data_IF_020016689863
#
_entry.id   IF_020016689863
#
_cell.length_a   1.000
_cell.length_b   1.000
_cell.length_c   1.000
_cell.angle_alpha   90.00
_cell.angle_beta   90.00
_cell.angle_gamma   90.00
#
_symmetry.space_group_name_H-M   'P 1'
#
loop_
_entity.id
_entity.type
_entity.pdbx_description
1 polymer ?
#
# COMPACT_ATOMS: atom_id res chain seq x y z
N UNK A 1 -0.35 -15.92 22.63
CA UNK A 1 0.43 -15.66 21.42
C UNK A 1 -0.67 -14.85 20.36
N UNK A 2 -0.39 -14.28 19.79
CA UNK A 2 -0.67 -13.91 17.92
C UNK A 2 -1.65 -14.99 17.64
N UNK A 3 -2.17 -15.16 16.80
CA UNK A 3 -3.17 -16.35 15.87
C UNK A 3 -1.90 -16.16 14.76
N UNK A 4 -1.73 -14.77 14.62
CA UNK A 4 -0.84 -14.42 13.22
C UNK A 4 0.60 -14.62 13.72
N UNK A 5 1.45 -15.19 12.52
CA UNK A 5 2.70 -14.88 12.71
C UNK A 5 3.08 -13.65 12.65
N UNK A 6 4.68 -12.99 12.37
CA UNK A 6 5.40 -11.82 12.87
C UNK A 6 5.36 -11.41 11.11
N UNK A 7 4.91 -10.49 10.83
CA UNK A 7 4.77 -9.78 9.29
C UNK A 7 5.03 -8.78 9.14
N UNK A 8 6.42 -8.51 8.30
CA UNK A 8 6.44 -7.22 8.23
C UNK A 8 6.73 -6.95 6.41
N UNK A 9 6.02 -5.97 5.87
CA UNK A 9 6.16 -5.55 4.08
C UNK A 9 6.61 -4.32 4.05
N UNK A 10 7.50 -4.53 3.56
CA UNK A 10 8.63 -3.51 2.59
C UNK A 10 8.20 -3.07 1.76
N UNK A 11 8.28 -2.22 1.29
CA UNK A 11 7.85 -1.06 0.16
C UNK A 11 8.18 0.45 -0.25
N UNK A 12 8.28 0.86 -1.25
CA UNK A 12 7.88 2.49 -0.98
C UNK A 12 6.57 2.99 0.02
N UNK A 13 6.69 4.41 0.32
CA UNK A 13 5.61 4.79 0.56
C UNK A 13 4.47 5.10 -0.49
N UNK A 14 4.58 5.10 -1.57
CA UNK A 14 3.17 5.11 -2.62
C UNK A 14 3.29 3.27 -2.56
N UNK A 15 1.43 3.54 -2.99
CA UNK A 15 0.93 2.49 -2.99
C UNK A 15 1.56 1.34 -3.86
N UNK A 16 1.74 1.63 -5.40
CA UNK A 16 2.53 0.59 -6.05
C UNK A 16 1.82 -1.14 -6.25
N UNK A 17 2.85 -1.39 -6.45
CA UNK A 17 2.81 -3.33 -6.40
C UNK A 17 2.46 -3.74 -5.14
N UNK A 18 2.59 -2.95 -4.04
CA UNK A 18 2.53 -3.45 -2.44
C UNK A 18 1.00 -3.13 -2.17
N UNK A 19 0.02 -2.10 -2.71
CA UNK A 19 -1.18 -1.83 -2.44
C UNK A 19 -2.38 -2.87 -1.86
N UNK A 20 -2.40 -3.70 -3.07
CA UNK A 20 -3.50 -4.90 -2.47
C UNK A 20 -2.91 -5.68 -1.53
N UNK A 21 -1.38 -5.54 -1.37
CA UNK A 21 -1.24 -6.69 0.07
C UNK A 21 -1.48 -5.96 1.20
N UNK A 22 -1.49 -4.53 0.88
CA UNK A 22 -1.62 -3.86 2.09
C UNK A 22 -3.01 -3.98 2.69
N UNK A 23 -3.77 -3.55 1.66
CA UNK A 23 -5.39 -3.39 1.90
C UNK A 23 -5.51 -4.84 2.41
N UNK A 24 -5.46 -6.12 1.43
CA UNK A 24 -5.82 -7.68 1.90
C UNK A 24 -5.22 -7.72 3.36
N UNK A 25 -4.01 -7.12 4.29
CA UNK A 25 -3.97 -7.36 5.36
C UNK A 25 -4.83 -7.23 6.54
N UNK A 26 -5.24 -5.75 6.09
CA UNK A 26 -5.84 -4.35 6.88
C UNK A 26 -7.50 -4.82 6.70
N UNK A 27 -7.65 -5.13 5.71
CA UNK A 27 -9.52 -5.69 5.53
C UNK A 27 -9.70 -6.75 6.41
N UNK A 28 -8.65 -7.36 6.02
CA UNK A 28 -8.62 -9.39 6.77
C UNK A 28 -8.40 -9.22 8.34
N UNK A 29 -7.65 -7.66 8.92
CA UNK A 29 -7.65 -7.59 10.74
C UNK A 29 -6.24 -8.58 10.67
N UNK A 30 -5.36 -8.79 10.03
CA UNK A 30 -4.37 -8.99 9.74
C UNK A 30 -3.21 -8.15 10.40
N UNK A 31 -2.62 -8.42 11.60
CA UNK A 31 -1.51 -7.47 11.82
C UNK A 31 -0.16 -7.55 11.04
N UNK A 32 0.38 -6.39 10.73
CA UNK A 32 1.71 -5.98 10.23
C UNK A 32 1.99 -5.03 10.39
N UNK A 33 3.48 -5.07 9.87
CA UNK A 33 4.26 -3.40 10.30
C UNK A 33 4.77 -3.27 8.35
N UNK A 34 4.14 -2.10 8.30
CA UNK A 34 4.30 -1.72 7.00
C UNK A 34 5.39 -0.89 6.63
N UNK A 35 6.66 -1.39 6.37
CA UNK A 35 8.14 -0.77 6.17
C UNK A 35 7.55 0.04 4.71
N UNK A 36 7.62 1.40 4.86
CA UNK A 36 8.12 2.29 4.22
C UNK A 36 9.44 3.08 3.88
N UNK A 37 9.83 2.81 2.58
CA UNK A 37 11.62 2.85 2.61
C UNK A 37 11.27 3.96 1.60
N UNK A 38 12.32 4.95 1.44
CA UNK A 38 13.16 5.55 0.04
C UNK A 38 13.62 5.41 -0.89
N UNK A 39 13.65 5.74 -2.25
CA UNK A 39 14.17 5.23 -3.08
C UNK A 39 15.79 5.06 -3.10
N UNK A 40 16.96 5.88 -2.04
CA UNK A 40 18.03 6.04 -1.66
C UNK A 40 18.35 4.46 -0.72
N UNK A 41 17.70 4.01 0.49
CA UNK A 41 17.46 3.28 1.27
C UNK A 41 17.20 2.12 0.12
N UNK A 42 16.04 1.87 -0.42
CA UNK A 42 15.94 1.09 -1.57
C UNK A 42 17.27 0.59 -2.44
N UNK A 43 18.29 1.75 -2.81
CA UNK A 43 19.11 1.17 -2.95
C UNK A 43 20.51 1.08 -2.67
N UNK A 44 20.52 1.35 -1.27
CA UNK A 44 20.90 0.59 -0.69
C UNK A 44 21.26 -1.07 -0.19
N UNK A 45 19.45 -1.53 0.18
CA UNK A 45 19.61 -3.24 -0.21
C UNK A 45 19.21 -3.29 -0.51
N UNK A 46 19.00 -2.84 -2.09
CA UNK A 46 18.69 -3.65 -3.66
C UNK A 46 19.68 -5.14 -3.62
N UNK A 47 20.83 -5.22 -2.97
CA UNK A 47 21.86 -6.28 -3.71
C UNK A 47 21.64 -7.54 -2.11
N UNK A 48 21.54 -6.77 -1.22
CA UNK A 48 20.60 -7.83 -0.05
C UNK A 48 19.25 -8.63 -0.32
N UNK A 49 18.29 -7.43 -1.15
CA UNK A 49 16.94 -8.54 -1.85
C UNK A 49 17.52 -9.63 -2.32
N UNK A 50 16.83 -10.90 -2.20
CA UNK A 50 16.18 -11.89 -2.86
C UNK A 50 15.86 -12.04 -4.70
N UNK A 51 15.54 -11.09 -5.28
CA UNK A 51 15.58 -10.34 -6.63
C UNK A 51 15.82 -8.90 -6.75
N UNK A 52 16.50 -8.92 -5.73
CA UNK A 52 17.05 -6.94 -6.04
C UNK A 52 15.86 -6.24 -6.29
N UNK A 53 14.43 -6.60 -5.69
CA UNK A 53 13.46 -5.60 -5.85
C UNK A 53 12.23 -6.11 -4.92
N UNK A 54 11.67 -4.86 -5.09
CA UNK A 54 10.57 -4.76 -3.98
C UNK A 54 8.92 -4.77 -4.64
N UNK A 55 8.08 -5.35 -3.73
CA UNK A 55 7.90 -5.88 -2.62
C UNK A 55 8.22 -6.96 -1.50
N UNK A 56 8.98 -6.81 -0.69
CA UNK A 56 9.25 -7.98 -0.17
C UNK A 56 8.76 -8.40 1.49
N UNK A 57 7.98 -9.45 1.31
CA UNK A 57 7.50 -9.46 2.59
C UNK A 57 8.55 -10.71 3.62
N UNK A 58 8.43 -10.17 4.74
CA UNK A 58 9.19 -11.29 5.91
C UNK A 58 8.09 -11.92 6.80
N UNK A 59 7.76 -12.92 6.97
CA UNK A 59 7.12 -13.91 7.48
C UNK A 59 8.33 -14.63 9.24
N UNK A 60 7.86 -14.40 10.26
CA UNK A 60 8.68 -15.24 11.44
C UNK A 60 10.36 -14.92 10.52
N UNK A 61 11.29 -14.18 10.40
CA UNK A 61 12.36 -13.70 10.04
C UNK A 61 12.46 -14.36 8.25
N UNK A 62 11.54 -14.89 7.52
CA UNK A 62 12.06 -15.69 6.47
C UNK A 62 11.59 -14.49 4.97
N UNK A 63 12.29 -14.30 4.25
CA UNK A 63 12.46 -13.03 3.43
C UNK A 63 11.56 -13.96 2.07
N UNK A 64 10.42 -13.01 2.02
CA UNK A 64 9.77 -13.74 0.50
C UNK A 64 9.40 -12.80 -0.67
N UNK A 65 9.02 -12.75 -1.63
CA UNK A 65 8.90 -12.18 -3.08
C UNK A 65 7.56 -12.32 -3.78
N UNK A 66 7.50 -11.49 -4.61
CA UNK A 66 6.69 -11.44 -5.82
C UNK A 66 5.40 -11.32 -4.85
N UNK A 67 5.03 -9.90 -5.46
CA UNK A 67 3.52 -9.00 -5.28
C UNK A 67 2.15 -10.08 -5.08
N UNK A 68 1.94 -11.09 -6.05
CA UNK A 68 0.81 -11.71 -6.16
C UNK A 68 1.02 -13.19 -5.24
N UNK A 69 2.16 -13.39 -4.85
CA UNK A 69 2.38 -14.44 -3.92
C UNK A 69 1.91 -14.29 -2.36
N UNK A 70 2.31 -12.85 -2.03
CA UNK A 70 2.38 -12.17 -1.12
C UNK A 70 1.05 -11.88 -0.71
N UNK A 71 0.24 -11.39 -1.59
CA UNK A 71 -1.64 -10.73 -2.05
C UNK A 71 -1.95 -12.30 -1.48
N UNK A 72 -2.07 -13.23 -2.09
CA UNK A 72 -2.55 -14.40 -1.68
C UNK A 72 -2.20 -15.14 -0.22
N UNK A 73 -1.62 -14.88 0.35
CA UNK A 73 -0.83 -15.13 1.47
C UNK A 73 -1.33 -14.24 2.34
N UNK A 74 -1.53 -12.73 2.22
CA UNK A 74 -2.73 -11.79 2.95
C UNK A 74 -3.99 -12.37 2.84
N UNK A 75 -4.16 -12.43 1.48
CA UNK A 75 -5.93 -12.93 1.46
C UNK A 75 -6.28 -14.10 2.38
N UNK A 76 -5.18 -15.43 2.50
CA UNK A 76 -5.36 -16.56 2.87
C UNK A 76 -5.61 -16.34 4.76
N UNK A 77 -4.90 -15.34 4.90
CA UNK A 77 -4.85 -14.65 6.08
C UNK A 77 -6.11 -14.68 6.95
N UNK A 78 -6.45 -13.01 5.59
CA UNK A 78 -7.79 -12.67 5.86
C UNK A 78 -8.79 -13.00 5.60
N UNK A 79 -8.99 -14.01 5.12
CA UNK A 79 -10.39 -14.81 4.90
C UNK A 79 -10.56 -13.99 3.51
N UNK A 80 -9.84 -13.62 2.68
CA UNK A 80 -10.19 -13.05 1.27
C UNK A 80 -9.91 -13.72 0.24
N UNK A 81 -10.16 -15.07 0.42
CA UNK A 81 -9.47 -16.18 -0.65
C UNK A 81 -10.32 -17.47 -0.74
N UNK A 82 -10.75 -17.76 -1.60
CA UNK A 82 -11.64 -19.36 -1.56
C UNK A 82 -10.31 -20.42 -1.24
N UNK A 83 -10.57 -20.68 0.07
CA UNK A 83 -9.01 -21.98 0.32
C UNK A 83 -9.85 -22.83 0.27
N UNK A 84 -11.00 -23.09 0.40
CA UNK A 84 -11.85 -24.73 0.05
C UNK A 84 -12.40 -25.01 -0.84
N UNK A 85 -12.86 -23.67 -2.06
CA UNK A 85 -13.25 -24.55 -3.36
C UNK A 85 -12.04 -24.05 -4.47
N UNK A 86 -11.50 -25.21 -4.74
CA UNK A 86 -9.38 -25.34 -5.84
C UNK A 86 -10.64 -24.33 -7.11
N UNK A 87 -11.46 -24.40 -7.57
CA UNK A 87 -12.30 -23.79 -9.07
C UNK A 87 -12.30 -22.63 -8.72
N UNK A 88 -12.54 -21.74 -7.58
CA UNK A 88 -12.98 -20.91 -7.53
C UNK A 88 -11.49 -20.02 -6.87
N UNK A 89 -10.79 -20.76 -6.08
CA UNK A 89 -9.01 -20.18 -6.21
C UNK A 89 -8.47 -19.59 -7.60
N UNK A 90 -8.95 -20.86 -8.63
CA UNK A 90 -8.06 -21.29 -9.80
C UNK A 90 -8.86 -19.62 -10.75
N UNK A 91 -9.85 -19.47 -10.58
CA UNK A 91 -10.52 -17.94 -10.97
C UNK A 91 -9.88 -16.59 -10.53
N UNK A 92 -9.69 -16.70 -9.22
CA UNK A 92 -8.66 -15.63 -8.39
C UNK A 92 -7.84 -15.45 -9.34
N UNK A 93 -6.95 -16.61 -9.36
CA UNK A 93 -5.63 -16.67 -9.66
C UNK A 93 -5.57 -15.90 -11.47
N UNK A 94 -6.52 -16.77 -12.19
CA UNK A 94 -6.53 -16.17 -13.06
C UNK A 94 -6.62 -14.96 -13.88
N UNK A 95 -7.27 -14.39 -12.86
CA UNK A 95 -7.66 -13.04 -12.71
C UNK A 95 -6.68 -12.10 -12.33
N UNK A 96 -5.75 -12.25 -11.23
CA UNK A 96 -4.77 -11.65 -10.89
C UNK A 96 -3.38 -12.16 -11.82
N UNK A 97 -3.28 -12.75 -12.49
CA UNK A 97 -2.29 -13.49 -13.33
C UNK A 97 -1.79 -12.34 -14.55
N UNK A 98 -3.94 -12.18 -15.34
CA UNK A 98 -3.77 -11.36 -16.36
C UNK A 98 -3.60 -9.49 -15.48
N UNK A 99 -4.00 -9.74 -14.39
CA UNK A 99 -3.58 -7.96 -14.21
C UNK A 99 -2.04 -7.90 -14.19
N UNK A 100 -1.37 -9.00 -13.71
CA UNK A 100 0.47 -9.02 -13.96
C UNK A 100 0.81 -8.76 -15.36
N UNK A 101 0.42 -9.63 -16.19
CA UNK A 101 1.09 -9.42 -17.51
C UNK A 101 0.72 -8.12 -17.90
N UNK A 102 -0.57 -7.96 -17.80
CA UNK A 102 -0.97 -6.04 -18.50
C UNK A 102 -0.38 -5.05 -17.74
N UNK A 103 0.52 -5.40 -16.49
CA UNK A 103 1.18 -4.15 -15.68
C UNK A 103 2.63 -4.95 -16.27
N UNK A 104 3.15 -5.93 -16.68
CA UNK A 104 4.19 -6.08 -17.16
C UNK A 104 4.44 -5.43 -18.77
N UNK A 105 3.49 -5.59 -19.34
CA UNK A 105 3.10 -4.74 -20.65
C UNK A 105 3.61 -2.95 -20.44
N UNK A 106 3.33 -2.86 -19.56
CA UNK A 106 3.13 -0.78 -19.08
C UNK A 106 4.70 -0.91 -18.93
N UNK A 107 5.51 -1.65 -18.14
CA UNK A 107 6.90 -0.76 -17.62
C UNK A 107 7.82 -0.90 -18.81
N UNK A 108 7.87 -1.36 -19.70
CA UNK A 108 8.92 -0.48 -20.57
C UNK A 108 8.10 0.96 -20.76
N UNK A 109 7.18 1.16 -20.83
CA UNK A 109 7.21 2.91 -20.95
C UNK A 109 6.88 3.49 -19.83
N UNK A 110 6.91 3.01 -18.85
CA UNK A 110 7.48 4.00 -17.62
C UNK A 110 9.25 3.76 -17.06
N UNK A 111 9.86 2.76 -18.00
CA UNK A 111 11.71 2.84 -18.14
C UNK A 111 11.68 3.83 -19.25
N UNK A 112 11.18 4.49 -19.95
CA UNK A 112 11.57 5.24 -21.09
C UNK A 112 11.59 6.32 -20.59
N UNK A 113 13.07 7.16 -20.92
CA UNK A 113 13.76 8.44 -20.79
C UNK A 113 13.13 9.28 -21.98
N UNK A 114 13.36 8.94 -23.43
CA UNK A 114 12.40 9.70 -24.08
C UNK A 114 11.34 9.65 -23.86
N UNK A 115 11.39 11.57 -24.27
CA UNK A 115 9.66 11.82 -23.78
C UNK A 115 8.76 11.64 -25.23
N UNK A 116 9.14 11.55 -26.46
CA UNK A 116 8.25 11.25 -27.20
C UNK A 116 7.84 9.97 -27.53
N UNK A 117 8.97 8.98 -27.06
CA UNK A 117 8.63 7.36 -27.36
C UNK A 117 8.04 6.75 -26.10
N UNK A 118 8.26 7.53 -25.26
CA UNK A 118 7.18 7.36 -23.77
C UNK A 118 5.72 7.74 -24.19
N UNK A 119 5.97 8.84 -24.52
CA UNK A 119 4.20 9.08 -25.67
C UNK A 119 3.79 8.06 -26.35
N UNK A 120 4.56 8.12 -27.32
CA UNK A 120 3.72 6.94 -28.35
C UNK A 120 3.34 5.59 -27.80
N UNK A 121 4.23 5.06 -27.18
CA UNK A 121 4.44 4.06 -25.98
C UNK A 121 3.05 3.73 -25.33
N UNK A 122 2.50 4.66 -24.51
CA UNK A 122 1.55 5.18 -23.90
C UNK A 122 0.43 5.66 -24.29
N UNK A 123 -0.01 5.78 -25.45
CA UNK A 123 -1.05 6.13 -26.42
C UNK A 123 -1.03 4.66 -27.19
N UNK A 124 -0.29 3.59 -27.50
CA UNK A 124 -0.40 2.52 -27.73
C UNK A 124 -0.96 1.58 -26.40
N UNK A 125 -0.26 1.98 -25.21
CA UNK A 125 -1.25 1.42 -24.44
C UNK A 125 -2.68 1.08 -24.31
N UNK A 126 -2.81 2.39 -24.38
CA UNK A 126 -3.88 3.04 -24.13
C UNK A 126 -5.31 2.75 -25.45
N UNK A 127 -4.61 2.67 -26.79
CA UNK A 127 -5.87 2.17 -28.00
C UNK A 127 -5.73 0.69 -27.91
N UNK A 128 -4.82 -0.36 -27.40
CA UNK A 128 -4.52 -1.13 -27.97
C UNK A 128 -4.82 -2.38 -26.52
N UNK A 129 -3.93 -2.10 -25.38
CA UNK A 129 -3.22 -3.12 -24.45
C UNK A 129 -4.42 -3.07 -23.50
N UNK A 130 -4.80 -1.92 -23.30
CA UNK A 130 -5.65 -1.50 -21.77
C UNK A 130 -7.02 -2.49 -22.27
N UNK A 131 -7.76 -1.93 -23.81
CA UNK A 131 -9.08 -2.45 -23.49
C UNK A 131 -8.82 -3.65 -23.67
N UNK A 132 -8.07 -4.19 -24.25
CA UNK A 132 -7.61 -6.09 -24.59
C UNK A 132 -7.68 -6.66 -23.32
N UNK A 133 -7.00 -6.11 -22.26
CA UNK A 133 -7.18 -6.73 -20.56
C UNK A 133 -8.51 -6.30 -20.10
N UNK A 134 -8.71 -5.05 -20.30
CA UNK A 134 -10.30 -4.91 -19.21
C UNK A 134 -11.55 -5.47 -20.33
N UNK A 135 -11.35 -5.48 -21.32
CA UNK A 135 -12.17 -6.85 -21.83
C UNK A 135 -12.19 -8.42 -21.73
N UNK A 136 -10.70 -8.90 -21.76
CA UNK A 136 -10.25 -10.09 -21.36
C UNK A 136 -11.50 -10.15 -19.63
N UNK A 137 -10.59 -9.46 -18.69
CA UNK A 137 -10.96 -9.54 -17.57
C UNK A 137 -12.63 -9.38 -16.98
N UNK A 138 -13.34 -8.74 -18.16
CA UNK A 138 -14.69 -8.19 -18.05
C UNK A 138 -15.49 -9.42 -18.31
N UNK A 139 -15.08 -10.43 -19.13
CA UNK A 139 -15.41 -11.70 -19.75
C UNK A 139 -15.23 -12.86 -18.64
N UNK A 140 -13.98 -13.25 -17.89
CA UNK A 140 -14.11 -13.72 -16.59
C UNK A 140 -14.91 -13.40 -15.23
N UNK A 141 -15.25 -11.89 -14.97
CA UNK A 141 -15.96 -11.68 -13.89
C UNK A 141 -17.33 -11.96 -14.41
N UNK A 142 -17.79 -11.79 -15.29
CA UNK A 142 -19.18 -12.24 -15.68
C UNK A 142 -19.34 -13.75 -15.95
N UNK A 143 -18.34 -14.26 -15.57
CA UNK A 143 -18.36 -15.85 -15.27
C UNK A 143 -17.98 -16.25 -14.05
N UNK A 144 -17.54 -15.48 -13.27
CA UNK A 144 -17.39 -15.75 -11.46
C UNK A 144 -18.57 -15.32 -10.71
N UNK A 145 -19.09 -14.53 -11.50
CA UNK A 145 -20.85 -14.02 -10.68
C UNK A 145 -21.32 -15.13 -11.22
N UNK A 146 -21.65 -15.87 -11.98
CA UNK A 146 -22.39 -17.09 -12.29
C UNK A 146 -21.80 -18.29 -11.07
N UNK A 147 -21.21 -18.33 -10.21
CA UNK A 147 -20.35 -19.07 -9.09
C UNK A 147 -21.45 -18.62 -7.45
N UNK A 148 -22.02 -19.44 -6.73
CA UNK A 148 -22.80 -19.01 -5.51
C UNK A 148 -21.92 -17.52 -4.49
N UNK A 149 -20.12 -18.36 -4.49
CA UNK A 149 -19.11 -17.88 -3.68
C UNK A 149 -18.93 -16.13 -3.50
N UNK A 150 -19.03 -15.93 -5.76
CA UNK A 150 -18.88 -14.69 -5.95
C UNK A 150 -19.88 -13.61 -6.05
N UNK A 151 -21.27 -14.12 -5.42
CA UNK A 151 -22.33 -13.71 -5.04
C UNK A 151 -22.52 -13.14 -3.88
N UNK A 152 -21.48 -13.11 -3.18
CA UNK A 152 -21.24 -12.70 -1.56
C UNK A 152 -21.08 -11.04 -1.52
N UNK A 153 -21.23 -10.84 -0.65
CA UNK A 153 -20.58 -9.32 0.20
C UNK A 153 -19.28 -9.70 0.21
N UNK A 154 -19.00 -10.93 0.37
CA UNK A 154 -17.38 -10.77 0.89
C UNK A 154 -16.11 -10.33 -0.17
N UNK A 155 -15.31 -9.89 0.47
CA UNK A 155 -13.98 -8.97 -0.58
C UNK A 155 -13.31 -10.22 -1.25
N UNK A 156 -12.65 -10.54 -2.08
CA UNK A 156 -11.26 -11.65 -2.80
C UNK A 156 -10.84 -10.62 -2.72
N UNK A 157 -9.01 -11.03 -3.03
CA UNK A 157 -8.15 -10.15 -3.37
C UNK A 157 -7.96 -9.61 -5.09
N UNK A 158 -8.46 -10.41 -6.19
CA UNK A 158 -8.73 -10.31 -7.12
C UNK A 158 -9.58 -8.61 -7.27
N UNK A 159 -10.93 -8.56 -6.58
CA UNK A 159 -11.29 -7.08 -6.70
C UNK A 159 -10.26 -6.11 -6.17
N UNK A 160 -9.60 -6.59 -5.06
CA UNK A 160 -9.08 -5.44 -4.29
C UNK A 160 -7.86 -5.39 -5.50
N UNK A 161 -7.32 -5.83 -6.10
CA UNK A 161 -6.26 -5.79 -7.38
C UNK A 161 -6.66 -5.41 -8.00
N UNK A 162 -7.92 -5.58 -8.98
CA UNK A 162 -9.01 -4.68 -10.17
C UNK A 162 -8.92 -3.30 -9.19
N UNK A 163 -9.28 -2.96 -8.24
CA UNK A 163 -9.71 -1.58 -6.99
C UNK A 163 -8.37 -0.36 -7.31
N UNK A 164 -6.92 -1.36 -6.92
CA UNK A 164 -5.58 -0.69 -6.86
C UNK A 164 -5.43 -0.37 -8.35
N UNK A 165 -5.73 -0.88 -9.48
CA UNK A 165 -5.70 -0.93 -10.54
C UNK A 165 -6.45 0.35 -11.06
N UNK A 166 -7.49 0.00 -11.38
CA UNK A 166 -8.64 1.06 -11.52
C UNK A 166 -8.51 2.58 -10.87
N UNK A 167 -8.28 2.58 -9.32
CA UNK A 167 -8.22 3.76 -8.85
C UNK A 167 -6.60 4.46 -8.88
N UNK A 168 -5.75 4.01 -9.82
CA UNK A 168 -4.11 4.14 -10.15
C UNK A 168 -4.73 4.82 -11.78
N UNK A 169 -5.54 4.18 -12.54
CA UNK A 169 -5.84 5.14 -13.75
C UNK A 169 -6.23 6.23 -13.72
N UNK A 170 -7.55 5.92 -12.89
CA UNK A 170 -8.45 7.59 -12.39
C UNK A 170 -7.74 8.52 -11.82
N UNK A 171 -6.72 8.19 -11.23
CA UNK A 171 -6.09 9.16 -10.35
C UNK A 171 -4.75 9.81 -11.27
N UNK A 172 -4.76 9.67 -12.85
CA UNK A 172 -4.00 10.43 -13.56
C UNK A 172 -3.05 11.00 -13.42
N UNK A 173 -1.91 9.69 -13.17
CA UNK A 173 -0.37 10.16 -12.69
C UNK A 173 0.13 9.31 -13.89
N UNK A 174 -0.34 8.84 -14.84
CA UNK A 174 0.16 8.04 -15.91
C UNK A 174 -0.31 9.20 -17.26
N UNK A 175 0.94 9.93 -17.44
CA UNK A 175 0.16 11.09 -18.89
C UNK A 175 0.39 10.02 -20.29
N UNK A 176 -0.92 10.31 -20.86
CA UNK A 176 -1.16 10.13 -22.48
C UNK A 176 -2.23 9.01 -22.45
N UNK A 177 -2.44 8.22 -20.88
CA UNK A 177 -3.31 7.64 -20.71
C UNK A 177 -4.58 8.13 -19.89
N UNK A 178 -6.34 8.02 -21.14
CA UNK A 178 -7.54 8.59 -20.21
C UNK A 178 -7.75 8.35 -18.92
N UNK A 179 -7.80 9.03 -17.97
CA UNK A 179 -8.50 8.83 -16.78
C UNK A 179 -9.59 7.62 -17.12
N UNK A 180 -10.37 7.91 -18.22
CA UNK A 180 -11.94 7.24 -18.35
C UNK A 180 -11.30 5.90 -19.25
N UNK A 181 -10.31 5.26 -19.06
CA UNK A 181 -9.51 3.87 -19.81
C UNK A 181 -10.60 2.75 -19.58
N UNK A 182 -11.16 2.87 -18.69
CA UNK A 182 -11.88 2.08 -18.07
C UNK A 182 -13.79 1.63 -17.97
N UNK A 183 -14.27 3.19 -17.94
CA UNK A 183 -15.56 4.12 -17.82
C UNK A 183 -16.44 3.01 -18.53
N UNK A 184 -16.55 2.29 -19.85
CA UNK A 184 -16.82 1.37 -20.61
C UNK A 184 -17.35 0.09 -20.04
N UNK A 185 -16.09 -0.70 -19.14
CA UNK A 185 -16.35 -1.65 -18.01
C UNK A 185 -17.46 -2.01 -17.23
N UNK A 186 -18.33 -2.53 -17.50
CA UNK A 186 -19.29 -2.28 -16.06
C UNK A 186 -18.97 -2.90 -15.10
N UNK A 187 -18.32 -4.58 -15.02
CA UNK A 187 -17.97 -5.28 -14.00
C UNK A 187 -16.96 -4.75 -13.56
N UNK A 188 -15.70 -4.29 -14.16
CA UNK A 188 -14.43 -3.57 -13.54
C UNK A 188 -14.74 -2.30 -12.74
N UNK A 189 -16.02 -1.69 -13.09
CA UNK A 189 -16.42 -0.48 -12.07
C UNK A 189 -17.17 -1.15 -11.32
N UNK A 190 -18.10 -1.64 -11.16
CA UNK A 190 -18.82 -2.46 -9.99
C UNK A 190 -17.67 -3.12 -9.42
N UNK A 191 -16.57 -3.58 -9.32
CA UNK A 191 -16.19 -3.81 -8.74
C UNK A 191 -15.30 -2.88 -8.01
N UNK A 192 -14.98 -2.19 -8.70
CA UNK A 192 -14.17 -0.63 -7.85
C UNK A 192 -14.77 0.31 -6.95
N UNK A 193 -16.52 0.09 -7.50
CA UNK A 193 -16.93 0.42 -6.58
C UNK A 193 -17.40 -0.10 -4.95
N UNK A 194 -17.49 -1.48 -5.49
CA UNK A 194 -17.80 -2.50 -4.28
C UNK A 194 -16.66 -2.04 -3.21
N UNK A 195 -15.27 -2.10 -3.57
CA UNK A 195 -14.51 -2.13 -2.65
C UNK A 195 -13.82 -0.52 -1.82
N UNK A 196 -14.14 0.59 -3.02
CA UNK A 196 -14.06 1.81 -2.31
C UNK A 196 -14.89 2.13 -1.38
N UNK A 197 -15.99 2.05 -1.45
CA UNK A 197 -17.06 1.52 -0.06
C UNK A 197 -17.29 0.84 0.89
N UNK A 198 -16.21 0.17 0.53
CA UNK A 198 -15.84 -1.04 1.84
C UNK A 198 -15.23 -0.29 3.01
N UNK A 199 -15.60 -0.03 4.29
CA UNK A 199 -15.09 0.50 5.57
C UNK A 199 -13.62 0.61 5.72
N UNK A 200 -13.47 -0.91 5.62
CA UNK A 200 -11.69 -0.99 6.12
C UNK A 200 -10.91 -0.30 5.02
N UNK A 201 -11.60 -0.37 3.54
CA UNK A 201 -10.39 0.48 2.60
C UNK A 201 -10.51 2.32 2.84
N UNK A 202 -11.55 2.98 3.44
CA UNK A 202 -12.07 4.39 3.75
C UNK A 202 -11.47 4.73 4.93
N UNK A 203 -10.77 3.33 5.83
CA UNK A 203 -10.25 3.60 6.98
C UNK A 203 -8.69 3.88 6.21
N UNK A 204 -8.24 2.59 6.41
CA UNK A 204 -7.23 2.75 5.69
C UNK A 204 -6.45 4.17 4.90
N UNK A 205 -7.36 4.50 4.11
CA UNK A 205 -6.86 5.90 2.97
C UNK A 205 -7.14 7.09 3.88
N UNK A 206 -7.71 6.70 5.26
CA UNK A 206 -7.71 8.02 6.40
C UNK A 206 -6.92 8.25 6.89
N UNK A 207 -5.53 7.07 7.08
CA UNK A 207 -4.69 6.75 8.12
C UNK A 207 -3.29 7.97 7.47
N UNK A 208 -2.62 8.59 8.47
CA UNK A 208 -1.69 8.86 8.16
C UNK A 208 -0.71 7.46 8.00
N UNK A 209 0.45 7.29 7.08
CA UNK A 209 1.21 6.39 6.77
C UNK A 209 2.64 6.37 7.14
N UNK A 210 2.98 7.75 6.95
CA UNK A 210 4.23 8.23 7.19
C UNK A 210 4.57 8.00 9.05
N UNK A 211 5.82 7.94 8.99
CA UNK A 211 6.35 7.99 10.62
C UNK A 211 5.74 9.23 11.01
N UNK A 212 5.05 8.95 11.89
CA UNK A 212 4.94 10.35 12.73
C UNK A 212 6.53 11.05 13.27
N UNK A 213 6.04 12.22 12.96
CA UNK A 213 7.00 13.18 13.12
C UNK A 213 7.12 13.59 14.46
N UNK A 214 7.66 13.16 15.09
CA UNK A 214 8.15 13.70 17.01
C UNK A 214 9.09 15.01 16.44
N UNK A 215 7.94 15.84 18.17
CA UNK A 215 9.03 17.22 18.51
C UNK A 215 9.18 17.11 19.79
N UNK A 216 10.08 16.78 20.12
CA UNK A 216 10.14 17.08 21.96
C UNK A 216 10.85 18.33 22.21
N UNK A 217 9.64 19.10 23.38
CA UNK A 217 10.15 20.17 23.18
C UNK A 217 10.47 20.54 24.73
N UNK A 218 11.63 20.91 25.28
CA UNK A 218 12.23 21.02 26.75
C UNK A 218 13.42 22.17 26.84
N UNK A 219 13.90 22.12 28.20
CA UNK A 219 15.17 22.95 28.24
C UNK A 219 16.32 22.28 27.91
N UNK A 220 17.00 23.28 27.50
CA UNK A 220 18.54 22.94 27.20
C UNK A 220 19.27 22.16 28.30
N UNK A 221 18.85 21.19 29.33
CA UNK A 221 19.49 20.91 30.16
C UNK A 221 18.44 19.13 30.14
N UNK A 222 19.19 17.98 30.92
CA UNK A 222 18.23 17.16 30.89
C UNK A 222 17.41 17.19 31.42
N UNK A 223 17.27 17.43 32.90
CA UNK A 223 15.66 17.61 33.39
C UNK A 223 14.89 16.34 33.28
N UNK A 224 13.97 17.15 33.08
CA UNK A 224 12.62 15.50 32.90
C UNK A 224 12.61 15.10 31.37
N UNK A 225 12.84 16.10 30.15
CA UNK A 225 13.22 15.04 29.03
C UNK A 225 14.56 14.24 29.04
N UNK A 226 15.09 14.47 29.37
CA UNK A 226 16.23 13.22 29.48
C UNK A 226 16.31 12.07 28.73
N UNK A 227 15.59 11.07 30.08
CA UNK A 227 14.75 9.93 29.80
C UNK A 227 13.80 9.47 28.67
N UNK A 228 13.25 10.75 28.19
CA UNK A 228 12.55 10.77 26.75
C UNK A 228 13.50 10.64 25.67
N UNK A 229 14.55 11.64 25.63
CA UNK A 229 15.13 11.85 24.74
C UNK A 229 15.94 10.29 24.18
N UNK A 230 16.54 10.23 25.31
CA UNK A 230 17.47 8.95 25.26
C UNK A 230 16.30 7.46 24.78
N UNK A 231 15.66 7.53 25.22
CA UNK A 231 14.74 6.21 24.72
C UNK A 231 14.19 5.99 23.19
N UNK A 232 13.87 7.65 23.00
CA UNK A 232 13.84 8.19 21.32
C UNK A 232 15.48 7.31 20.85
N UNK A 233 16.50 8.14 21.56
CA UNK A 233 17.47 8.01 20.64
C UNK A 233 18.03 6.33 20.43
N UNK A 234 17.95 5.91 21.40
CA UNK A 234 18.01 4.40 21.73
C UNK A 234 17.25 3.37 20.65
N UNK A 235 15.96 3.87 20.99
CA UNK A 235 15.19 3.09 19.53
C UNK A 235 15.55 3.36 18.40
N UNK A 236 16.69 4.26 18.18
CA UNK A 236 16.68 4.71 16.58
C UNK A 236 15.43 5.61 16.18
N UNK A 237 14.66 5.98 16.58
CA UNK A 237 13.59 6.79 16.53
C UNK A 237 13.69 8.26 15.96
N UNK A 238 13.38 8.88 14.67
CA UNK A 238 13.93 10.05 14.36
C UNK A 238 13.09 11.09 15.37
N UNK A 239 13.69 12.26 15.76
CA UNK A 239 12.04 13.42 16.45
C UNK A 239 13.43 14.57 16.56
N UNK A 240 12.97 15.65 16.72
CA UNK A 240 13.06 17.15 16.18
C UNK A 240 13.26 17.38 17.81
N UNK A 241 14.31 17.60 18.68
CA UNK A 241 14.85 18.28 19.88
C UNK A 241 14.62 19.55 20.29
N UNK A 242 13.89 20.40 20.06
CA UNK A 242 13.81 21.94 20.21
C UNK A 242 13.75 22.46 21.92
N UNK A 243 14.49 22.67 21.70
CA UNK A 243 15.52 23.61 23.27
C UNK A 243 15.43 25.14 23.11
N UNK A 244 14.38 25.13 24.71
CA UNK A 244 13.85 26.36 24.55
C UNK A 244 14.57 26.79 25.66
N UNK A 245 14.82 28.44 26.02
CA UNK A 245 14.83 28.67 27.36
C UNK A 245 14.24 29.22 28.20
N UNK A 246 14.47 29.43 29.72
CA UNK A 246 13.22 29.22 30.82
C UNK A 246 12.45 30.20 30.82
N UNK A 247 13.35 31.43 29.63
CA UNK A 247 12.36 32.73 29.95
C UNK A 247 11.23 32.99 28.46
N UNK A 248 11.23 32.04 28.11
CA UNK A 248 10.71 31.30 26.81
C UNK A 248 8.74 30.80 27.18
N UNK A 249 9.44 29.81 28.04
CA UNK A 249 7.98 29.36 28.66
C UNK A 249 6.93 29.88 29.24
N UNK A 250 7.12 31.25 30.18
CA UNK A 250 5.64 31.75 30.46
C UNK A 250 4.78 32.45 29.00
N UNK A 251 5.73 32.62 27.70
CA UNK A 251 4.73 33.21 26.85
C UNK A 251 4.48 31.90 25.86
N UNK A 252 4.89 30.55 25.91
CA UNK A 252 4.46 29.41 25.64
C UNK A 252 3.33 28.58 26.02
N UNK A 253 3.48 29.08 27.68
CA UNK A 253 2.86 28.30 28.48
C UNK A 253 0.91 27.86 28.40
N UNK A 254 0.54 29.08 28.08
CA UNK A 254 -1.27 29.06 28.08
C UNK A 254 -1.49 27.97 26.99
N UNK A 255 -0.56 27.66 25.57
CA UNK A 255 -0.47 26.70 24.67
C UNK A 255 -0.21 24.97 24.84
N UNK A 256 0.33 25.05 26.01
CA UNK A 256 0.82 23.75 26.28
C UNK A 256 0.14 22.82 26.89
N UNK A 257 0.24 21.93 26.51
CA UNK A 257 -0.56 20.27 27.27
C UNK A 257 -0.20 20.69 28.67
N UNK A 258 -1.18 21.31 29.37
CA UNK A 258 -1.25 21.26 30.81
C UNK A 258 0.09 22.40 31.42
N UNK A 259 -0.38 23.44 30.02
CA UNK A 259 0.70 24.57 30.47
C UNK A 259 2.04 24.60 31.15
N UNK A 260 2.54 22.96 30.75
CA UNK A 260 3.75 22.17 31.12
C UNK A 260 4.58 21.54 29.78
N UNK A 261 6.14 21.52 30.67
CA UNK A 261 6.66 20.65 29.66
C UNK A 261 7.15 19.65 30.51
N UNK A 262 8.22 18.62 29.69
CA UNK A 262 8.32 18.30 28.44
C UNK A 262 7.05 18.25 27.78
N UNK A 263 7.10 18.66 26.35
CA UNK A 263 5.99 18.22 25.38
C UNK A 263 6.69 17.19 24.23
N UNK A 264 5.77 16.10 24.01
CA UNK A 264 6.00 15.64 22.69
C UNK A 264 5.10 15.66 21.97
N UNK A 265 5.27 16.27 20.95
CA UNK A 265 4.42 16.58 19.93
C UNK A 265 4.27 15.41 18.47
N UNK A 266 3.27 14.68 17.93
CA UNK A 266 2.78 13.76 17.06
C UNK A 266 1.91 14.22 16.43
N UNK A 267 2.74 14.14 14.50
CA UNK A 267 1.54 14.52 13.71
C UNK A 267 0.50 13.69 12.97
#
# INVERSE_FOLDING_TARGET
MSPFPSIKLTYFSFGGRAEAARLAFYIGGVPFEDERISYEAFGAKKESLPLGQLPVLEVDGEVLTQSNAILRYAGRLGGLYPTSTPFAALKVDEVLHALSEMAEQMTPAFREKDLNKKKVMREELAAVTLPRYAGLIEARLAKMKELPIFQSRDVFVHEIAIYVLVKSMRAGYIDHIPTTIFDSYKLLNETFEKISEHPKVKEWYSLSHDAPKLKLTYFPVPGRAEPIRLALFIGGIEFEDERIPFEDVPKMSPALPFNQIPVLEVD
#
